data_IF_147684368614
#
_entry.id   IF_147684368614
#
_cell.length_a   1.000
_cell.length_b   1.000
_cell.length_c   1.000
_cell.angle_alpha   90.00
_cell.angle_beta   90.00
_cell.angle_gamma   90.00
#
_symmetry.space_group_name_H-M   'P 1'
#
loop_
_entity.id
_entity.type
_entity.pdbx_description
1 polymer ?
#
# COMPACT_ATOMS: atom_id res chain seq x y z
N UNK A 1 24.99 5.14 -9.86
CA UNK A 1 24.86 4.75 -8.62
C UNK A 1 24.67 5.81 -7.68
N UNK A 2 23.13 6.30 -7.27
CA UNK A 2 23.43 7.51 -6.38
C UNK A 2 23.32 6.67 -4.82
N UNK A 3 24.62 7.20 -4.27
CA UNK A 3 23.95 7.14 -3.11
C UNK A 3 23.62 7.21 -1.94
N UNK A 4 22.99 5.67 -1.18
CA UNK A 4 22.37 6.36 -0.14
C UNK A 4 23.03 7.02 1.16
N UNK A 5 22.47 7.61 2.02
CA UNK A 5 22.64 8.27 2.79
C UNK A 5 23.11 7.74 3.84
N UNK A 6 24.00 7.29 4.95
CA UNK A 6 24.60 6.88 6.01
C UNK A 6 23.41 7.09 6.67
N UNK A 7 22.61 6.47 7.58
CA UNK A 7 22.11 6.97 9.04
C UNK A 7 23.00 6.69 9.61
N UNK A 8 22.97 7.94 10.09
CA UNK A 8 23.47 8.30 11.47
C UNK A 8 23.26 7.58 12.34
N UNK A 9 24.04 6.31 13.33
CA UNK A 9 23.50 5.86 14.45
C UNK A 9 23.81 7.32 15.39
N UNK A 10 23.31 7.44 15.99
CA UNK A 10 23.38 8.67 17.28
C UNK A 10 24.01 8.20 18.01
N UNK A 11 25.06 8.76 18.76
CA UNK A 11 25.93 7.95 19.54
C UNK A 11 25.18 7.83 20.59
N UNK A 12 25.40 6.68 21.67
CA UNK A 12 25.05 6.21 22.53
C UNK A 12 24.93 7.60 23.61
N UNK A 13 24.45 7.77 24.01
CA UNK A 13 24.16 8.81 25.62
C UNK A 13 25.67 8.70 26.40
N UNK A 14 26.26 9.34 26.49
CA UNK A 14 27.71 9.39 27.79
C UNK A 14 27.02 8.68 29.19
N UNK A 15 28.22 7.93 29.62
CA UNK A 15 27.92 7.59 30.61
C UNK A 15 28.14 8.59 31.92
N UNK A 16 27.08 8.86 32.49
CA UNK A 16 26.60 9.96 33.93
C UNK A 16 27.38 9.03 34.78
N UNK A 17 28.97 9.63 35.07
CA UNK A 17 29.79 9.11 36.11
C UNK A 17 29.11 9.95 37.99
N UNK A 18 28.94 9.46 38.89
CA UNK A 18 28.19 10.19 40.01
C UNK A 18 29.44 9.69 40.84
N UNK A 19 30.38 10.50 41.43
CA UNK A 19 31.09 10.76 42.41
C UNK A 19 30.69 10.88 44.26
N UNK A 20 30.76 9.60 44.61
CA UNK A 20 30.51 9.67 46.16
C UNK A 20 31.66 10.13 46.74
N UNK A 21 31.59 10.87 48.01
CA UNK A 21 32.33 11.38 49.17
C UNK A 21 32.34 10.37 49.74
N UNK A 22 33.56 9.61 50.14
CA UNK A 22 34.11 8.20 51.17
C UNK A 22 33.26 8.87 52.85
N UNK A 23 33.33 9.92 53.37
CA UNK A 23 33.17 10.30 54.17
C UNK A 23 31.12 10.28 54.57
N UNK A 24 30.82 9.96 53.78
CA UNK A 24 28.95 10.10 54.21
C UNK A 24 28.56 8.50 53.67
N UNK A 25 29.52 7.49 53.68
CA UNK A 25 29.08 6.07 53.36
C UNK A 25 29.98 5.57 55.39
N UNK A 26 29.60 6.35 56.08
CA UNK A 26 29.90 5.27 57.55
C UNK A 26 28.57 5.10 58.13
N UNK A 27 28.56 4.01 57.67
CA UNK A 27 27.53 3.42 58.55
C UNK A 27 26.41 2.55 58.02
N UNK A 28 26.85 2.28 56.32
CA UNK A 28 26.31 1.17 55.88
C UNK A 28 26.28 1.60 54.51
N UNK A 29 26.17 1.20 53.01
CA UNK A 29 25.99 1.54 51.82
C UNK A 29 24.45 1.99 51.85
N UNK A 30 24.24 2.55 51.99
CA UNK A 30 22.51 3.58 51.62
C UNK A 30 23.10 3.81 50.00
N UNK A 31 22.50 3.62 48.69
CA UNK A 31 22.49 3.69 47.56
C UNK A 31 21.14 4.63 47.30
N UNK A 32 21.24 6.34 47.28
CA UNK A 32 20.67 6.86 46.87
C UNK A 32 19.69 6.48 45.76
N UNK A 33 18.20 6.22 46.01
CA UNK A 33 17.83 5.57 45.09
C UNK A 33 17.13 6.76 43.90
N UNK A 34 17.70 6.65 42.60
CA UNK A 34 18.06 7.61 41.98
C UNK A 34 16.62 6.92 40.82
N UNK A 35 15.93 7.81 40.69
CA UNK A 35 14.37 8.43 40.12
C UNK A 35 14.72 8.51 38.81
N UNK A 36 14.96 7.67 37.67
CA UNK A 36 14.85 8.20 36.31
C UNK A 36 13.59 9.03 35.76
N UNK A 37 13.16 10.12 35.51
CA UNK A 37 12.15 10.59 34.56
C UNK A 37 12.33 10.39 33.14
N UNK A 38 12.22 9.70 31.85
CA UNK A 38 12.51 9.65 30.59
C UNK A 38 11.58 11.17 30.48
N UNK A 39 12.10 11.89 29.91
CA UNK A 39 11.16 13.19 29.61
C UNK A 39 11.35 12.56 27.71
N UNK A 40 10.61 12.09 27.08
CA UNK A 40 11.20 11.73 25.61
C UNK A 40 9.99 12.74 25.19
N UNK A 41 10.70 14.20 24.11
CA UNK A 41 10.19 14.73 23.39
C UNK A 41 10.47 14.48 22.08
N UNK A 42 9.43 14.69 21.15
CA UNK A 42 9.47 14.51 19.81
C UNK A 42 10.20 15.62 19.12
N UNK A 43 11.53 15.29 18.61
CA UNK A 43 12.38 16.56 18.23
C UNK A 43 11.78 17.17 17.00
N UNK A 44 11.48 16.12 16.52
CA UNK A 44 10.73 16.49 14.57
C UNK A 44 9.46 15.51 14.58
N UNK A 45 8.60 17.06 14.26
CA UNK A 45 6.84 16.88 14.07
C UNK A 45 7.88 16.50 12.00
N UNK A 46 8.33 15.36 11.61
CA UNK A 46 8.12 14.93 10.18
C UNK A 46 7.02 14.84 9.77
N UNK A 47 7.36 16.40 9.44
CA UNK A 47 5.60 16.78 8.95
C UNK A 47 5.82 16.00 7.31
N UNK A 48 5.22 15.27 6.64
CA UNK A 48 5.27 14.84 5.54
C UNK A 48 4.49 15.87 4.40
N UNK A 49 5.64 16.59 3.76
CA UNK A 49 5.41 17.45 2.56
C UNK A 49 5.17 16.89 1.83
N UNK A 50 4.92 15.57 1.36
CA UNK A 50 4.41 15.15 0.52
C UNK A 50 2.99 15.06 -0.48
N UNK A 51 2.31 15.13 -1.40
CA UNK A 51 1.48 15.39 -1.69
C UNK A 51 0.51 13.82 -1.50
N UNK A 52 -0.33 13.72 -0.33
CA UNK A 52 -0.98 12.59 -0.39
C UNK A 52 -1.83 12.36 -1.74
N UNK A 53 -1.74 11.47 -2.40
CA UNK A 53 -3.24 11.00 -3.50
C UNK A 53 -3.57 10.13 -2.96
N UNK A 54 -5.30 9.81 -2.82
CA UNK A 54 -6.01 8.82 -1.87
C UNK A 54 -6.59 8.17 -2.96
N UNK A 55 -5.78 6.66 -2.21
CA UNK A 55 -6.31 5.73 -3.18
C UNK A 55 -7.73 5.35 -2.74
N UNK A 56 -8.67 4.71 -3.38
CA UNK A 56 -9.66 3.94 -2.98
C UNK A 56 -9.92 2.86 -2.34
N UNK A 57 -10.09 2.76 -0.88
CA UNK A 57 -9.76 1.17 0.08
C UNK A 57 -10.16 0.05 -0.68
N UNK A 58 -11.24 0.11 -1.35
CA UNK A 58 -11.37 -1.17 -2.09
C UNK A 58 -10.73 -1.60 -3.04
N UNK A 59 -9.59 -0.74 -3.73
CA UNK A 59 -8.45 -1.26 -4.49
C UNK A 59 -7.11 -2.15 -4.16
N UNK A 60 -7.12 -1.43 -2.73
CA UNK A 60 -6.15 -2.35 -1.60
C UNK A 60 -6.44 -3.29 -1.76
N UNK A 61 -7.78 -4.02 -1.40
CA UNK A 61 -8.18 -5.25 -0.95
C UNK A 61 -8.36 -5.89 -1.99
N UNK A 62 -9.05 -5.63 -3.22
CA UNK A 62 -9.61 -6.07 -4.11
C UNK A 62 -8.10 -6.43 -5.64
N UNK A 63 -6.94 -5.67 -5.45
CA UNK A 63 -5.48 -5.43 -6.59
C UNK A 63 -4.67 -6.56 -5.85
N UNK A 64 -4.05 -7.26 -6.82
CA UNK A 64 -2.75 -7.92 -6.63
C UNK A 64 -1.90 -6.63 -6.23
N UNK A 65 -0.64 -7.31 -5.75
CA UNK A 65 0.44 -5.94 -5.31
C UNK A 65 1.24 -5.42 -6.88
N UNK A 66 1.61 -6.02 -7.46
CA UNK A 66 1.38 -5.32 -8.71
C UNK A 66 0.50 -4.71 -9.38
N UNK A 67 -0.72 -5.07 -9.53
CA UNK A 67 -1.83 -4.32 -10.11
C UNK A 67 -1.42 -3.06 -9.27
N UNK A 68 -1.83 -3.58 -8.37
CA UNK A 68 -2.05 -2.20 -6.99
C UNK A 68 -0.79 -0.93 -7.38
N UNK A 69 0.27 -1.28 -7.63
CA UNK A 69 1.34 -0.61 -8.07
C UNK A 69 1.34 -0.30 -9.73
N UNK A 70 1.17 -0.45 -10.20
CA UNK A 70 0.36 -0.30 -11.47
C UNK A 70 -0.52 1.17 -11.71
N UNK A 71 -1.41 0.81 -10.83
CA UNK A 71 -2.83 2.00 -10.25
C UNK A 71 -2.12 2.91 -9.82
N UNK A 72 -1.06 2.84 -8.67
CA UNK A 72 -0.98 3.82 -7.89
C UNK A 72 0.28 4.78 -8.74
N UNK A 73 0.66 4.11 -9.46
CA UNK A 73 1.77 4.96 -10.64
C UNK A 73 0.88 5.63 -11.94
N UNK A 74 0.10 5.15 -12.11
CA UNK A 74 -1.12 5.39 -13.31
C UNK A 74 -1.57 7.36 -12.53
N UNK A 75 -1.91 6.52 -11.51
CA UNK A 75 -2.41 7.91 -10.26
C UNK A 75 -1.85 8.93 -10.25
N UNK A 76 -0.53 8.43 -9.82
CA UNK A 76 0.80 9.32 -9.59
C UNK A 76 1.42 9.95 -10.37
N UNK A 77 1.37 9.52 -12.03
CA UNK A 77 1.13 10.33 -13.46
C UNK A 77 0.84 11.38 -13.64
N UNK A 78 -0.45 10.69 -13.68
CA UNK A 78 -1.91 11.29 -13.85
C UNK A 78 -1.93 12.77 -13.17
N UNK A 79 -1.56 12.41 -11.68
CA UNK A 79 -1.62 14.00 -10.91
C UNK A 79 -0.49 14.77 -11.43
N UNK A 80 0.45 14.27 -11.65
CA UNK A 80 2.15 15.38 -11.99
C UNK A 80 1.69 15.58 -13.39
N UNK A 81 1.37 15.21 -14.25
CA UNK A 81 1.67 15.46 -15.61
C UNK A 81 0.04 15.71 -16.08
N UNK A 82 -0.91 15.14 -15.45
CA UNK A 82 -2.45 15.55 -16.31
C UNK A 82 -3.06 14.06 -16.32
N UNK A 83 -1.89 13.49 -17.33
CA UNK A 83 -2.61 12.15 -17.75
C UNK A 83 -0.89 11.32 -17.95
N UNK A 84 -1.51 9.85 -17.62
CA UNK A 84 -0.64 8.93 -17.83
C UNK A 84 -0.43 8.49 -19.37
N UNK A 85 0.55 9.17 -20.51
CA UNK A 85 0.74 8.78 -21.20
C UNK A 85 2.56 7.96 -21.77
N UNK A 86 2.72 7.41 -20.51
CA UNK A 86 3.58 6.62 -20.41
C UNK A 86 3.67 5.81 -21.83
N UNK A 87 4.75 5.33 -22.36
CA UNK A 87 4.96 3.89 -22.67
C UNK A 87 4.96 2.62 -22.17
N UNK A 88 4.68 1.43 -22.35
CA UNK A 88 4.79 0.14 -21.51
C UNK A 88 6.52 0.40 -21.24
N UNK A 89 7.01 0.47 -21.62
CA UNK A 89 8.57 0.65 -21.34
C UNK A 89 9.06 1.35 -20.41
N UNK A 90 8.51 2.58 -20.72
CA UNK A 90 8.52 3.69 -19.61
C UNK A 90 8.38 3.17 -18.57
N UNK A 91 6.92 2.82 -18.24
CA UNK A 91 6.33 2.21 -17.22
C UNK A 91 7.14 1.30 -16.15
N UNK A 92 7.46 0.19 -17.37
CA UNK A 92 8.30 -0.83 -16.80
C UNK A 92 9.69 -0.49 -16.13
N UNK A 93 10.27 0.49 -16.91
CA UNK A 93 11.25 0.81 -16.26
C UNK A 93 11.27 1.68 -14.56
N UNK A 94 10.10 2.67 -14.63
CA UNK A 94 9.55 3.37 -13.41
C UNK A 94 9.29 2.34 -12.46
N UNK A 95 8.35 1.44 -12.72
CA UNK A 95 8.21 0.85 -11.54
C UNK A 95 8.91 -0.48 -11.49
N UNK A 96 10.27 -0.31 -12.01
CA UNK A 96 10.96 -1.96 -12.30
C UNK A 96 10.39 -2.96 -12.31
N UNK A 97 9.63 -3.37 -13.25
CA UNK A 97 8.96 -4.89 -13.73
C UNK A 97 9.11 -5.27 -14.81
N UNK A 98 9.38 -6.44 -14.70
CA UNK A 98 9.30 -7.15 -16.53
C UNK A 98 8.89 -6.51 -17.23
N UNK A 99 8.30 -6.24 -18.34
CA UNK A 99 7.31 -5.74 -19.59
C UNK A 99 6.37 -7.08 -19.45
N UNK A 100 6.89 -7.97 -19.95
CA UNK A 100 5.84 -9.24 -19.83
C UNK A 100 4.71 -8.83 -18.49
N UNK A 101 5.51 -8.97 -17.24
CA UNK A 101 4.20 -8.64 -15.52
C UNK A 101 3.39 -7.16 -16.19
N UNK A 102 4.33 -6.50 -16.57
CA UNK A 102 3.48 -4.93 -16.46
C UNK A 102 2.35 -5.14 -17.47
N UNK A 103 2.57 -5.93 -18.80
CA UNK A 103 1.86 -6.26 -19.84
C UNK A 103 0.40 -7.11 -19.27
N UNK A 104 0.85 -8.04 -18.85
CA UNK A 104 0.00 -8.80 -18.10
C UNK A 104 -1.44 -8.23 -17.27
N UNK A 105 -0.80 -7.34 -15.94
CA UNK A 105 -1.19 -6.06 -15.19
C UNK A 105 -1.81 -5.56 -16.21
N UNK A 106 -1.38 -4.91 -17.24
CA UNK A 106 -2.45 -3.48 -17.67
C UNK A 106 -3.29 -4.51 -18.46
N UNK A 107 -3.36 -5.88 -19.02
CA UNK A 107 -4.28 -6.27 -19.46
C UNK A 107 -5.29 -6.99 -18.89
N UNK A 108 -4.89 -7.52 -17.64
CA UNK A 108 -6.00 -7.59 -16.41
C UNK A 108 -6.81 -7.11 -15.82
N UNK A 109 -6.22 -5.27 -15.86
CA UNK A 109 -7.19 -4.12 -15.36
C UNK A 109 -7.89 -3.43 -16.79
N UNK A 110 -7.40 -4.08 -17.49
CA UNK A 110 -8.61 -3.39 -18.99
C UNK A 110 -9.39 -4.69 -19.32
N UNK A 111 -9.44 -6.10 -19.17
CA UNK A 111 -10.13 -7.05 -19.09
C UNK A 111 -11.54 -6.67 -17.79
N UNK A 112 -11.49 -6.60 -16.74
CA UNK A 112 -12.00 -5.90 -16.01
C UNK A 112 -12.33 -4.63 -15.49
N UNK A 113 -12.33 -3.76 -16.61
CA UNK A 113 -12.92 -2.80 -16.93
C UNK A 113 -12.35 -1.66 -15.88
N UNK A 114 -11.26 -1.68 -15.23
CA UNK A 114 -10.85 -0.96 -14.25
C UNK A 114 -9.93 0.66 -14.59
N UNK A 115 -9.49 0.02 -15.99
CA UNK A 115 -8.27 0.46 -16.77
C UNK A 115 -8.72 0.85 -18.07
N UNK A 116 -8.74 2.09 -18.24
CA UNK A 116 -9.26 2.63 -19.69
C UNK A 116 -7.58 3.62 -20.35
N UNK A 117 -7.72 2.75 -21.60
CA UNK A 117 -7.07 2.81 -22.62
C UNK A 117 -7.43 3.65 -23.74
N UNK A 118 -6.52 4.95 -23.86
CA UNK A 118 -7.23 5.87 -25.54
C UNK A 118 -5.80 5.97 -26.42
N UNK A 119 -5.84 6.14 -27.83
CA UNK A 119 -4.79 6.41 -28.35
C UNK A 119 -4.18 7.92 -28.22
N UNK A 120 -2.64 8.08 -27.36
CA UNK A 120 -2.34 9.07 -27.29
C UNK A 120 -1.73 10.14 -28.53
N UNK A 121 -2.74 9.68 -29.86
CA UNK A 121 -2.76 10.37 -31.08
C UNK A 121 -1.07 10.81 -32.08
N UNK A 122 -0.16 10.40 -30.76
CA UNK A 122 1.18 10.34 -31.82
C UNK A 122 1.38 9.23 -32.59
N UNK A 123 2.40 9.00 -33.48
CA UNK A 123 2.50 8.05 -33.70
C UNK A 123 4.04 7.17 -32.99
N UNK A 124 3.29 6.17 -32.80
CA UNK A 124 4.38 5.37 -31.66
C UNK A 124 4.26 5.90 -30.17
N UNK A 125 3.34 6.91 -30.00
CA UNK A 125 3.25 7.64 -28.61
C UNK A 125 2.58 7.23 -27.62
N UNK A 126 2.41 5.27 -27.94
CA UNK A 126 1.92 4.81 -26.49
C UNK A 126 0.09 5.24 -26.55
N UNK A 127 -0.33 4.27 -25.57
CA UNK A 127 -1.93 4.83 -25.13
C UNK A 127 -1.88 5.81 -23.98
N UNK A 128 -2.59 6.53 -23.41
CA UNK A 128 -3.55 7.49 -22.62
C UNK A 128 -4.15 6.90 -21.36
N UNK A 129 -3.59 6.09 -20.49
CA UNK A 129 -4.20 5.15 -19.62
C UNK A 129 -5.09 6.29 -18.50
N UNK A 130 -6.37 5.78 -18.10
CA UNK A 130 -6.98 6.71 -16.92
C UNK A 130 -7.92 5.36 -16.05
N UNK A 131 -7.66 5.82 -14.82
CA UNK A 131 -9.02 4.79 -13.69
C UNK A 131 -10.28 4.88 -14.97
N UNK A 132 -10.53 3.94 -14.39
CA UNK A 132 -12.39 4.15 -15.11
C UNK A 132 -12.92 4.22 -13.26
N UNK A 133 -13.22 5.46 -12.65
CA UNK A 133 -13.88 6.03 -11.77
C UNK A 133 -15.06 5.53 -11.29
N UNK A 134 -16.03 5.28 -12.39
CA UNK A 134 -17.27 4.58 -11.98
C UNK A 134 -17.36 2.97 -12.00
N UNK A 135 -16.59 2.36 -12.41
CA UNK A 135 -16.46 1.02 -11.79
C UNK A 135 -15.76 0.44 -10.46
N UNK A 136 -15.04 1.91 -10.11
CA UNK A 136 -14.56 1.73 -8.99
C UNK A 136 -15.71 2.13 -8.11
N UNK A 137 -16.49 2.60 -8.48
CA UNK A 137 -17.48 3.18 -7.00
C UNK A 137 -18.69 2.03 -7.46
N UNK A 138 -18.62 1.40 -8.30
CA UNK A 138 -19.97 0.07 -8.25
C UNK A 138 -19.23 -0.55 -7.97
N UNK A 139 -17.86 -0.96 -8.02
CA UNK A 139 -17.54 -1.93 -7.15
C UNK A 139 -17.66 -1.79 -5.82
N UNK A 140 -17.13 -0.55 -4.83
CA UNK A 140 -17.25 -0.09 -3.67
C UNK A 140 -18.96 -0.09 -3.06
N UNK A 141 -19.93 0.28 -3.80
CA UNK A 141 -20.94 0.12 -3.62
C UNK A 141 -21.63 -1.30 -3.73
N UNK A 142 -21.10 -2.39 -4.01
CA UNK A 142 -21.90 -3.73 -3.92
C UNK A 142 -21.15 -4.09 -2.55
N UNK A 143 -20.09 -3.55 -2.05
CA UNK A 143 -19.04 -4.28 -0.98
C UNK A 143 -19.03 -3.06 0.03
N UNK A 144 -20.12 -2.47 0.50
CA UNK A 144 -19.69 -1.24 1.78
C UNK A 144 -20.45 -1.77 2.31
N UNK A 145 -21.11 -2.26 2.83
CA UNK A 145 -22.04 -3.39 3.95
C UNK A 145 -21.48 -4.93 4.28
N UNK A 146 -19.94 -4.59 3.25
CA UNK A 146 -19.76 -6.46 3.70
C UNK A 146 -18.68 -6.36 4.32
N UNK A 147 -17.90 -7.79 4.64
CA UNK A 147 -16.84 -7.80 5.48
C UNK A 147 -15.17 -7.43 3.99
N UNK A 148 -14.21 -6.83 4.86
CA UNK A 148 -13.31 -6.52 4.59
C UNK A 148 -12.31 -8.02 3.67
N UNK A 149 -12.88 -9.14 3.68
CA UNK A 149 -11.84 -10.48 3.06
C UNK A 149 -12.93 -10.25 1.72
N UNK A 150 -13.88 -9.54 1.71
CA UNK A 150 -15.45 -9.94 0.29
C UNK A 150 -14.42 -9.63 -1.07
N UNK A 151 -13.20 -8.72 -1.01
CA UNK A 151 -12.57 -7.85 -2.04
C UNK A 151 -11.70 -9.02 -2.26
N UNK A 152 -10.97 -9.96 -1.57
CA UNK A 152 -10.33 -11.31 -2.13
C UNK A 152 -11.06 -12.07 -2.38
N UNK A 153 -12.12 -12.28 -2.07
CA UNK A 153 -12.71 -13.66 -2.73
C UNK A 153 -13.68 -13.23 -3.89
N UNK A 154 -14.33 -12.19 -4.20
CA UNK A 154 -14.64 -11.24 -5.51
C UNK A 154 -13.67 -11.61 -6.30
N UNK A 155 -12.76 -10.85 -5.80
CA UNK A 155 -11.53 -10.91 -7.67
C UNK A 155 -11.05 -12.68 -7.67
N UNK A 156 -10.86 -13.31 -6.87
CA UNK A 156 -11.01 -14.97 -7.03
C UNK A 156 -12.01 -15.23 -7.86
N UNK A 157 -13.64 -15.14 -7.60
CA UNK A 157 -14.58 -15.67 -8.06
C UNK A 157 -14.83 -14.87 -9.16
N UNK A 158 -14.59 -13.61 -9.81
CA UNK A 158 -14.99 -13.25 -10.43
C UNK A 158 -14.40 -12.13 -11.64
N UNK A 159 -12.79 -12.58 -11.72
CA UNK A 159 -11.79 -12.22 -12.65
C UNK A 159 -12.14 -11.71 -13.98
N UNK A 160 -12.77 -12.62 -14.46
CA UNK A 160 -13.60 -13.23 -15.32
C UNK A 160 -14.57 -12.23 -16.33
N UNK A 161 -14.76 -11.66 -15.25
CA UNK A 161 -16.08 -10.26 -15.92
C UNK A 161 -15.49 -9.18 -15.82
N UNK A 162 -16.21 -8.35 -16.31
CA UNK A 162 -15.65 -6.39 -15.83
C UNK A 162 -16.76 -6.17 -14.64
N UNK A 163 -15.84 -5.48 -13.94
CA UNK A 163 -16.59 -4.75 -13.01
C UNK A 163 -17.88 -3.93 -12.86
N UNK A 164 -18.29 -3.50 -13.77
CA UNK A 164 -19.42 -2.84 -14.26
C UNK A 164 -20.40 -4.02 -14.37
N UNK A 165 -20.52 -5.21 -14.56
CA UNK A 165 -21.57 -6.45 -14.70
C UNK A 165 -21.03 -6.97 -13.52
N UNK A 166 -21.20 -7.16 -12.17
CA UNK A 166 -21.07 -6.98 -11.47
C UNK A 166 -22.43 -7.02 -10.63
N UNK A 167 -23.15 -7.51 -9.86
CA UNK A 167 -24.16 -7.84 -9.38
C UNK A 167 -24.31 -8.43 -7.88
N UNK A 168 -24.95 -8.28 -7.21
CA UNK A 168 -25.34 -8.56 -5.50
C UNK A 168 -25.19 -10.44 -5.90
N UNK A 169 -25.83 -10.86 -6.30
CA UNK A 169 -25.48 -11.92 -6.39
C UNK A 169 -24.14 -12.55 -7.01
N UNK A 170 -23.45 -12.36 -7.78
CA UNK A 170 -21.99 -12.38 -7.87
C UNK A 170 -20.99 -12.50 -6.48
N UNK A 171 -21.88 -11.11 -5.58
CA UNK A 171 -20.82 -11.08 -4.57
C UNK A 171 -21.73 -11.71 -3.25
N UNK A 172 -22.79 -12.75 -3.44
CA UNK A 172 -23.55 -13.81 -2.51
C UNK A 172 -22.71 -15.08 -2.87
N UNK A 173 -22.67 -15.42 -4.15
CA UNK A 173 -21.42 -16.43 -4.71
C UNK A 173 -20.55 -16.73 -4.57
N UNK A 174 -19.30 -15.17 -4.37
CA UNK A 174 -18.56 -15.30 -3.56
C UNK A 174 -18.34 -15.84 -1.87
N UNK A 175 -19.11 -15.95 -1.35
CA UNK A 175 -19.45 -16.19 0.14
C UNK A 175 -19.91 -17.83 -0.18
N UNK A 176 -20.69 -18.30 -1.08
CA UNK A 176 -21.25 -19.28 -0.48
C UNK A 176 -19.55 -20.50 -1.39
N UNK A 177 -19.00 -20.00 -2.27
CA UNK A 177 -17.64 -20.97 -2.74
C UNK A 177 -16.63 -21.14 -1.39
N UNK A 178 -16.70 -20.11 -0.70
CA UNK A 178 -15.52 -20.28 0.54
C UNK A 178 -16.17 -19.52 1.98
N UNK A 179 -16.95 -20.73 2.32
CA UNK A 179 -17.19 -20.34 3.78
C UNK A 179 -16.76 -20.56 4.90
N UNK A 180 -15.60 -19.96 5.03
CA UNK A 180 -14.79 -20.18 5.97
C UNK A 180 -15.36 -20.18 7.22
N UNK A 181 -15.01 -20.77 8.09
CA UNK A 181 -15.61 -21.37 9.35
C UNK A 181 -15.66 -20.06 10.16
N UNK A 182 -17.15 -19.88 11.29
CA UNK A 182 -17.04 -18.60 12.05
C UNK A 182 -15.64 -18.48 13.24
N UNK A 183 -14.45 -17.61 12.87
CA UNK A 183 -13.48 -17.97 13.92
C UNK A 183 -12.27 -17.57 12.81
N UNK A 184 -11.93 -17.87 11.38
CA UNK A 184 -11.06 -17.89 10.74
C UNK A 184 -10.12 -16.52 10.62
N UNK A 185 -8.63 -16.48 11.33
CA UNK A 185 -8.05 -15.28 10.94
C UNK A 185 -7.26 -15.12 9.22
N UNK A 186 -7.92 -13.90 9.34
CA UNK A 186 -7.02 -13.42 7.92
C UNK A 186 -5.83 -13.34 7.47
N UNK A 187 -4.78 -13.38 8.36
CA UNK A 187 -4.05 -13.43 8.29
C UNK A 187 -3.30 -15.08 7.51
N UNK A 188 -3.97 -15.70 7.82
CA UNK A 188 -4.13 -17.71 7.32
C UNK A 188 -4.08 -17.44 5.60
N UNK A 189 -4.45 -16.44 4.84
CA UNK A 189 -4.77 -16.98 3.36
C UNK A 189 -3.34 -16.16 2.62
N UNK A 190 -2.35 -16.05 3.50
CA UNK A 190 -1.07 -15.88 2.57
C UNK A 190 -0.18 -17.04 2.08
N UNK A 191 -0.54 -18.38 3.30
CA UNK A 191 0.54 -19.48 2.93
C UNK A 191 -0.11 -20.27 1.73
N UNK A 192 -0.85 -20.00 0.45
CA UNK A 192 -1.21 -20.96 0.06
C UNK A 192 -1.07 -20.56 -1.53
N UNK A 193 0.36 -19.50 -2.11
CA UNK A 193 0.85 -19.88 -3.64
C UNK A 193 0.94 -20.82 -4.09
#
# INVERSE_FOLDING_TARGET
>A
MKKIPNRAKLPPPEPVVIKLDPKLLRGGIVLPKVKYEILATVETEEVFDGMVIPMPKVLIYFLSKNELMVVSTIMEEANENGECALSVQELAVKMRLSVPTLSNCLYSLRKIGLLLETPNGKRGGGRIRQLNYPAIQHLNDLVEEEDPGIYARIRKATRKINILNLTKDDVKSAYDTHVLEPGHDPAEEEEYN
#
